data_IF_934346505912
#
_entry.id   IF_934346505912
#
_cell.length_a   1.000
_cell.length_b   1.000
_cell.length_c   1.000
_cell.angle_alpha   90.00
_cell.angle_beta   90.00
_cell.angle_gamma   90.00
#
_symmetry.space_group_name_H-M   'P 1'
#
loop_
_entity.id
_entity.type
_entity.pdbx_description
1 polymer ?
#
# COMPACT_ATOMS: atom_id res chain seq x y z
N UNK A 1 6.24 -1.27 29.35
CA UNK A 1 6.55 -1.21 28.09
C UNK A 1 7.52 0.08 26.68
N UNK A 2 8.72 -0.07 26.60
CA UNK A 2 9.64 0.42 25.90
C UNK A 2 9.68 0.83 24.81
N UNK A 3 8.60 0.62 23.69
CA UNK A 3 8.97 0.42 22.26
C UNK A 3 10.56 1.29 21.79
N UNK A 4 10.57 0.48 20.91
CA UNK A 4 11.90 1.18 20.48
C UNK A 4 11.93 0.97 18.65
N UNK A 5 11.93 2.32 17.71
CA UNK A 5 11.56 2.18 16.82
C UNK A 5 13.35 1.37 15.95
N UNK A 6 13.00 0.19 15.18
CA UNK A 6 13.88 -0.93 14.79
C UNK A 6 14.20 -0.56 12.89
N UNK A 7 13.73 0.38 12.53
CA UNK A 7 13.72 0.52 11.21
C UNK A 7 12.54 2.30 10.66
N UNK A 8 13.30 2.79 9.89
CA UNK A 8 12.43 3.84 8.52
C UNK A 8 12.80 4.04 8.21
N UNK A 9 11.54 4.26 7.08
CA UNK A 9 11.72 4.27 5.37
C UNK A 9 10.66 5.77 5.52
N UNK A 10 11.06 6.83 4.47
CA UNK A 10 10.15 7.34 3.87
C UNK A 10 9.75 6.66 2.48
N UNK A 11 8.45 6.68 2.63
CA UNK A 11 7.82 5.67 1.61
C UNK A 11 7.08 6.72 0.43
N UNK A 12 6.82 7.83 0.57
CA UNK A 12 6.60 9.06 0.02
C UNK A 12 6.63 10.61 0.54
N UNK A 13 6.43 11.37 -0.19
CA UNK A 13 5.92 12.66 0.65
C UNK A 13 4.22 12.96 1.35
N UNK A 14 3.68 12.07 0.62
CA UNK A 14 2.10 12.09 1.23
C UNK A 14 1.74 10.29 1.32
N UNK A 15 1.42 10.15 2.71
CA UNK A 15 1.11 8.45 2.69
C UNK A 15 -0.01 8.60 3.12
N UNK A 16 -1.31 7.71 3.15
CA UNK A 16 -2.44 7.37 3.63
C UNK A 16 -2.79 5.92 4.81
N UNK A 17 -3.41 4.77 3.56
CA UNK A 17 -3.60 3.94 4.10
C UNK A 17 -2.37 2.52 4.14
N UNK A 18 -2.00 2.11 5.19
CA UNK A 18 -1.26 1.51 5.37
C UNK A 18 -1.99 -0.23 5.30
N UNK A 19 -1.73 -1.41 4.58
CA UNK A 19 -2.09 -2.75 5.02
C UNK A 19 -1.22 -3.59 5.41
N UNK A 20 -1.74 -4.56 6.02
CA UNK A 20 -0.43 -6.14 5.98
C UNK A 20 -0.91 -6.73 5.52
N UNK A 21 -0.46 -7.88 5.11
CA UNK A 21 -0.78 -9.20 4.59
C UNK A 21 -1.02 -10.01 6.37
N UNK A 22 -1.63 -11.30 6.49
CA UNK A 22 -1.68 -11.73 7.73
C UNK A 22 -0.56 -12.63 8.24
N UNK A 23 0.08 -12.97 6.71
CA UNK A 23 1.46 -13.25 7.46
C UNK A 23 2.70 -12.84 7.71
N UNK A 24 2.24 -10.94 7.94
CA UNK A 24 3.44 -10.12 8.07
C UNK A 24 4.34 -10.03 7.43
N UNK A 25 4.33 -10.95 6.22
CA UNK A 25 5.55 -10.56 5.14
C UNK A 25 5.30 -9.09 4.22
N UNK A 26 3.93 -9.08 3.86
CA UNK A 26 3.89 -7.91 2.74
C UNK A 26 3.34 -6.72 3.53
N UNK A 27 3.71 -5.40 3.16
CA UNK A 27 3.16 -3.91 3.25
C UNK A 27 2.08 -3.53 2.23
N UNK A 28 1.31 -2.57 2.21
CA UNK A 28 0.83 -1.86 1.02
C UNK A 28 0.52 -1.01 1.59
N UNK A 29 0.71 -0.23 0.79
CA UNK A 29 0.90 1.54 1.01
C UNK A 29 0.11 2.64 -0.53
N UNK A 30 -0.90 3.38 0.70
CA UNK A 30 -1.57 4.16 -0.86
C UNK A 30 -1.31 5.73 0.03
N UNK A 31 -1.26 6.68 -1.19
CA UNK A 31 -1.35 7.96 -1.07
C UNK A 31 -2.18 8.48 -0.78
N UNK A 32 -3.47 8.57 -1.17
CA UNK A 32 -4.20 9.63 -1.60
C UNK A 32 -5.52 9.54 0.15
N UNK A 33 -5.56 10.85 1.07
CA UNK A 33 -6.50 10.87 2.08
C UNK A 33 -7.89 10.92 1.39
N UNK A 34 -8.22 12.32 1.30
CA UNK A 34 -9.36 12.83 0.42
C UNK A 34 -8.91 14.26 -0.50
N UNK A 35 -9.72 13.96 -1.59
CA UNK A 35 -9.02 14.89 -2.61
C UNK A 35 -8.74 16.48 -2.74
N UNK A 36 -9.32 16.99 -1.30
CA UNK A 36 -9.12 18.24 -1.47
C UNK A 36 -7.90 18.43 -0.38
N UNK A 37 -7.05 17.08 0.83
CA UNK A 37 -6.56 17.42 1.53
C UNK A 37 -5.27 16.94 0.76
N UNK A 38 -4.92 15.89 -0.08
CA UNK A 38 -3.86 15.58 -0.71
C UNK A 38 -3.18 17.04 -1.27
N UNK A 39 -1.79 16.37 -1.03
CA UNK A 39 -0.61 17.61 -1.21
C UNK A 39 -0.83 18.07 -2.75
N UNK A 40 -0.34 18.90 -3.63
CA UNK A 40 -0.81 19.44 -4.47
C UNK A 40 1.10 19.56 -5.22
N UNK A 41 1.28 19.98 -6.68
CA UNK A 41 2.01 20.21 -7.58
C UNK A 41 3.44 18.91 -7.37
N UNK A 42 4.81 19.28 -7.00
CA UNK A 42 5.71 18.42 -6.86
C UNK A 42 5.41 17.19 -5.60
N UNK A 43 4.21 17.85 -5.04
CA UNK A 43 4.00 16.51 -4.13
C UNK A 43 3.06 15.65 -3.85
N UNK A 44 2.35 15.72 -4.74
CA UNK A 44 1.45 14.77 -5.25
C UNK A 44 1.13 13.67 -5.68
N UNK A 45 2.21 12.77 -5.32
CA UNK A 45 2.62 11.57 -5.57
C UNK A 45 1.03 11.01 -5.63
N UNK A 46 0.50 9.66 -6.07
CA UNK A 46 -0.26 9.25 -6.02
C UNK A 46 -0.20 7.37 -6.35
N UNK A 47 0.18 7.28 -5.30
CA UNK A 47 0.82 5.59 -5.79
C UNK A 47 0.19 4.77 -5.00
N UNK A 48 0.15 3.04 -5.54
CA UNK A 48 0.22 2.09 -4.87
C UNK A 48 1.46 1.54 -4.85
N UNK A 49 2.12 1.26 -3.75
CA UNK A 49 3.47 0.70 -3.21
C UNK A 49 3.56 -0.45 -2.79
N UNK A 50 3.81 -1.65 -2.61
CA UNK A 50 3.96 -2.90 -2.17
C UNK A 50 5.59 -3.35 -1.41
N UNK A 51 5.83 -3.33 -0.34
CA UNK A 51 7.01 -4.10 0.14
C UNK A 51 6.87 -5.36 0.67
N UNK A 52 8.00 -6.05 0.82
CA UNK A 52 8.02 -7.44 1.41
C UNK A 52 8.48 -7.20 2.61
N UNK A 53 8.47 -7.44 4.04
CA UNK A 53 8.88 -7.60 5.08
C UNK A 53 9.94 -9.18 5.66
N UNK A 54 10.64 -8.65 5.76
CA UNK A 54 11.87 -9.17 6.69
C UNK A 54 12.48 -9.96 7.90
N UNK A 55 11.09 -8.69 8.30
CA UNK A 55 12.06 -8.47 10.02
C UNK A 55 12.73 -7.83 10.28
N UNK A 56 13.93 -7.26 9.17
CA UNK A 56 14.73 -5.65 9.30
C UNK A 56 14.51 -4.63 8.25
N UNK A 57 13.83 -4.85 7.05
CA UNK A 57 13.82 -4.30 6.03
C UNK A 57 12.52 -4.08 5.76
N UNK A 58 12.24 -2.89 4.91
CA UNK A 58 11.09 -2.82 3.76
C UNK A 58 11.24 -2.92 2.42
N UNK A 59 11.39 -4.04 1.95
CA UNK A 59 12.01 -4.61 0.47
C UNK A 59 11.07 -4.31 -0.84
N UNK A 60 11.11 -2.98 -1.50
CA UNK A 60 10.49 -2.81 -3.09
C UNK A 60 9.67 -4.25 -3.62
N UNK A 61 8.69 -3.90 -3.68
CA UNK A 61 8.15 -5.29 -4.76
C UNK A 61 7.38 -4.95 -6.26
N UNK A 62 6.41 -3.80 -5.70
CA UNK A 62 6.20 -2.98 -7.12
C UNK A 62 5.82 -1.43 -6.85
N UNK A 63 5.70 -0.53 -7.42
CA UNK A 63 5.40 0.33 -7.64
C UNK A 63 4.93 0.95 -8.73
N UNK A 64 3.35 1.24 -8.32
CA UNK A 64 2.06 1.72 -9.01
C UNK A 64 2.24 3.42 -9.07
N UNK A 65 2.46 3.94 -10.14
CA UNK A 65 1.76 5.63 -10.58
C UNK A 65 0.53 6.12 -11.11
N UNK A 66 -0.33 5.88 -10.09
CA UNK A 66 -1.90 5.63 -10.44
C UNK A 66 -1.93 7.08 -11.30
N UNK A 67 -1.71 8.31 -11.32
CA UNK A 67 -1.43 9.17 -12.48
C UNK A 67 -1.14 8.93 -13.84
N UNK A 68 0.44 8.11 -14.36
CA UNK A 68 1.33 7.93 -15.19
C UNK A 68 0.14 6.53 -15.49
N UNK A 69 -0.76 5.86 -14.86
CA UNK A 69 -1.77 4.93 -15.38
C UNK A 69 -2.99 5.30 -15.12
N UNK A 70 -3.29 6.71 -15.07
CA UNK A 70 -4.65 6.90 -15.28
C UNK A 70 -6.00 6.30 -14.25
N UNK A 71 -5.70 5.63 -13.36
CA UNK A 71 -6.17 4.91 -12.61
C UNK A 71 -6.85 5.85 -10.82
N UNK A 72 -7.05 7.37 -11.47
CA UNK A 72 -7.62 7.77 -10.58
C UNK A 72 -6.67 8.35 -9.07
N UNK A 73 -7.38 8.18 -7.71
CA UNK A 73 -6.33 8.64 -6.45
C UNK A 73 -6.39 6.82 -5.37
N UNK A 74 -5.49 6.98 -5.21
CA UNK A 74 -5.73 5.16 -3.92
C UNK A 74 -5.60 5.30 -3.35
N UNK A 75 -6.96 4.73 -2.32
CA UNK A 75 -7.24 5.20 -0.98
C UNK A 75 -7.42 3.87 -0.60
N UNK A 76 -8.66 2.86 -0.38
CA UNK A 76 -9.15 2.00 -0.11
C UNK A 76 -8.20 0.30 -0.16
N UNK A 77 -7.91 -0.48 0.53
CA UNK A 77 -7.22 -1.67 -0.15
C UNK A 77 -8.00 -2.79 0.70
N UNK A 78 -9.38 -3.49 -0.45
CA UNK A 78 -10.02 -4.15 0.24
C UNK A 78 -9.35 -6.13 0.17
N UNK A 79 -8.13 -6.25 0.79
CA UNK A 79 -7.86 -7.69 0.21
C UNK A 79 -8.47 -9.10 0.99
N UNK A 80 -9.66 -9.60 0.07
CA UNK A 80 -9.91 -10.83 0.31
C UNK A 80 -11.72 -10.48 0.25
N UNK A 81 -12.19 -9.13 -0.04
CA UNK A 81 -13.47 -8.50 -0.18
C UNK A 81 -14.25 -9.39 -1.28
N UNK A 82 -15.36 -10.26 -0.54
CA UNK A 82 -16.34 -11.11 -1.50
C UNK A 82 -17.16 -9.80 -2.56
N UNK A 83 -16.83 -8.62 -2.25
CA UNK A 83 -17.69 -7.78 -3.22
C UNK A 83 -16.77 -7.15 -4.68
N UNK A 84 -15.97 -8.17 -4.71
CA UNK A 84 -15.00 -7.60 -5.87
C UNK A 84 -15.40 -9.01 -7.28
N UNK A 85 -16.15 -9.92 -6.53
CA UNK A 85 -16.50 -10.84 -7.23
C UNK A 85 -15.98 -11.65 -6.52
N UNK A 86 -16.33 -13.64 -7.01
CA UNK A 86 -16.15 -14.40 -6.38
C UNK A 86 -14.73 -14.76 -5.95
N UNK A 87 -14.31 -15.43 -4.69
CA UNK A 87 -13.11 -15.50 -4.08
C UNK A 87 -11.98 -16.58 -5.30
N UNK A 88 -11.25 -15.91 -5.54
CA UNK A 88 -9.86 -16.41 -6.68
C UNK A 88 -9.17 -17.02 -6.30
N UNK A 89 -9.33 -17.44 -4.43
CA UNK A 89 -8.51 -18.24 -3.72
C UNK A 89 -8.51 -19.80 -4.02
N UNK A 90 -9.38 -20.77 -5.02
CA UNK A 90 -9.27 -21.99 -4.89
C UNK A 90 -8.41 -22.60 -5.50
N UNK A 91 -7.64 -22.24 -6.07
CA UNK A 91 -7.06 -22.87 -7.61
C UNK A 91 -5.30 -23.19 -7.79
N UNK A 92 -5.17 -23.06 -6.10
CA UNK A 92 -3.53 -23.16 -5.29
C UNK A 92 -4.11 -24.71 -4.98
N UNK A 93 -4.81 -25.24 -4.82
CA UNK A 93 -4.40 -26.49 -4.27
C UNK A 93 -4.91 -27.95 -5.23
N UNK A 94 -4.04 -28.38 -6.07
CA UNK A 94 -4.42 -29.30 -6.64
C UNK A 94 -3.29 -29.69 -7.01
#
# INVERSE_FOLDING_TARGET
HHPKQIYEKQIGKQVNMVSQSWDGKRLYFTSSLLAHWDKQGADNEQFLRAYAWDGKELKPRFDLDFTALKLGRPHHMLFGSTKIGPNRTTLAAK
#
